data_IF_092707107363
#
_entry.id   IF_092707107363
#
_cell.length_a   1.000
_cell.length_b   1.000
_cell.length_c   1.000
_cell.angle_alpha   90.00
_cell.angle_beta   90.00
_cell.angle_gamma   90.00
#
_symmetry.space_group_name_H-M   'P 1'
#
loop_
_entity.id
_entity.type
_entity.pdbx_description
1 polymer ?
#
# COMPACT_ATOMS: atom_id res chain seq x y z
N UNK A 1 -35.77 -15.81 -12.46
CA UNK A 1 -35.50 -14.60 -12.21
C UNK A 1 -34.67 -14.41 -10.90
N UNK A 2 -34.34 -15.44 -9.61
CA UNK A 2 -33.46 -15.01 -8.48
C UNK A 2 -31.65 -15.43 -8.45
N UNK A 3 -31.00 -16.40 -9.00
CA UNK A 3 -29.81 -16.58 -9.20
C UNK A 3 -28.93 -15.48 -9.80
N UNK A 4 -29.54 -14.49 -11.16
CA UNK A 4 -28.72 -13.40 -11.85
C UNK A 4 -28.58 -12.46 -10.82
N UNK A 5 -29.63 -11.89 -9.72
CA UNK A 5 -29.63 -11.10 -9.40
C UNK A 5 -28.20 -11.25 -8.06
N UNK A 6 -28.57 -12.12 -7.44
CA UNK A 6 -27.33 -12.67 -6.41
C UNK A 6 -26.09 -12.85 -6.56
N UNK A 7 -25.91 -13.16 -7.75
CA UNK A 7 -24.17 -13.02 -8.54
C UNK A 7 -23.97 -12.01 -8.58
N UNK A 8 -24.94 -10.69 -9.36
CA UNK A 8 -24.74 -9.10 -9.46
C UNK A 8 -24.45 -8.39 -8.28
N UNK A 9 -25.10 -8.51 -7.21
CA UNK A 9 -25.24 -8.13 -5.79
C UNK A 9 -24.08 -8.50 -5.16
N UNK A 10 -23.33 -9.46 -5.12
CA UNK A 10 -22.32 -10.52 -4.67
C UNK A 10 -20.87 -9.19 -5.30
N UNK A 11 -20.95 -9.86 -6.94
CA UNK A 11 -19.88 -8.16 -7.40
C UNK A 11 -20.22 -7.10 -7.15
N UNK A 12 -21.35 -6.32 -7.42
CA UNK A 12 -21.37 -4.73 -6.91
C UNK A 12 -20.39 -4.56 -4.89
N UNK A 13 -20.31 -5.73 -4.44
CA UNK A 13 -19.87 -5.92 -3.09
C UNK A 13 -18.45 -5.87 -2.91
N UNK A 14 -18.00 -6.74 -3.91
CA UNK A 14 -16.57 -6.91 -3.78
C UNK A 14 -15.96 -5.86 -4.46
N UNK A 15 -16.32 -5.42 -5.69
CA UNK A 15 -15.97 -4.06 -6.22
C UNK A 15 -16.36 -2.77 -5.21
N UNK A 16 -17.05 -2.65 -4.17
CA UNK A 16 -17.47 -1.72 -3.43
C UNK A 16 -16.18 -1.70 -2.36
N UNK A 17 -15.98 -2.98 -1.97
CA UNK A 17 -14.78 -3.81 -1.22
C UNK A 17 -13.24 -3.30 -1.79
N UNK A 18 -12.98 -3.36 -2.73
CA UNK A 18 -12.29 -3.27 -3.32
C UNK A 18 -11.53 -1.55 -3.57
N UNK A 19 -12.80 -0.83 -3.81
CA UNK A 19 -12.76 0.50 -3.96
C UNK A 19 -12.56 1.48 -2.78
N UNK A 20 -12.94 0.63 -1.70
CA UNK A 20 -12.82 1.30 -0.27
C UNK A 20 -11.01 1.59 0.15
N UNK A 21 -11.05 -0.22 0.16
CA UNK A 21 -9.52 0.13 0.50
C UNK A 21 -8.95 0.14 -0.23
N UNK A 22 -8.75 0.62 -1.58
CA UNK A 22 -8.25 0.87 -2.51
C UNK A 22 -7.88 2.72 -2.52
N UNK A 23 -9.04 3.19 -2.19
CA UNK A 23 -8.92 4.61 -1.77
C UNK A 23 -8.52 5.06 -0.33
N UNK A 24 -8.82 4.29 0.66
CA UNK A 24 -7.84 4.10 1.67
C UNK A 24 -5.77 4.21 1.88
N UNK A 25 -6.08 2.65 1.09
CA UNK A 25 -4.58 2.80 0.49
C UNK A 25 -3.76 4.09 0.28
N UNK A 26 -4.70 4.29 -1.32
CA UNK A 26 -3.97 5.48 -1.60
C UNK A 26 -3.63 6.96 -1.22
N UNK A 27 -5.21 6.86 -0.43
CA UNK A 27 -4.87 8.24 0.71
C UNK A 27 -4.30 7.99 1.82
N UNK A 28 -3.44 6.72 2.41
CA UNK A 28 -2.54 6.68 2.93
C UNK A 28 -1.29 6.66 2.49
N UNK A 29 -1.15 6.37 1.01
CA UNK A 29 0.12 6.85 0.75
C UNK A 29 0.56 8.67 0.32
N UNK A 30 -0.78 9.30 0.05
CA UNK A 30 -0.56 10.36 -0.52
C UNK A 30 -0.20 11.31 1.10
N UNK A 31 -0.63 10.89 2.15
CA UNK A 31 -0.61 11.08 3.57
C UNK A 31 1.27 10.87 4.40
N UNK A 32 2.13 10.06 3.62
CA UNK A 32 3.07 9.73 3.69
C UNK A 32 4.24 10.77 3.05
N UNK A 33 3.30 11.12 1.82
CA UNK A 33 4.35 11.82 1.22
C UNK A 33 3.90 13.64 1.67
N UNK A 34 2.88 14.07 1.87
CA UNK A 34 2.62 15.25 2.67
C UNK A 34 3.41 14.68 4.06
N UNK A 35 3.81 14.03 5.25
CA UNK A 35 4.65 13.82 5.86
C UNK A 35 5.80 13.98 5.67
N UNK A 36 6.30 13.83 4.53
CA UNK A 36 7.72 13.59 4.09
C UNK A 36 8.32 15.02 4.03
N UNK A 37 7.38 15.96 3.39
CA UNK A 37 7.56 17.41 2.95
C UNK A 37 7.53 17.83 4.29
N UNK A 38 6.92 17.77 5.55
CA UNK A 38 6.93 18.23 6.89
C UNK A 38 7.73 17.83 7.58
N UNK A 39 8.58 16.89 7.43
CA UNK A 39 9.76 16.14 8.19
C UNK A 39 10.77 16.91 7.55
N UNK A 40 11.42 17.25 6.61
CA UNK A 40 12.17 17.62 5.37
C UNK A 40 12.09 19.18 5.86
N UNK A 41 11.50 20.00 5.90
CA UNK A 41 10.92 21.34 6.45
C UNK A 41 11.28 21.09 7.50
N UNK A 42 10.99 20.18 8.73
CA UNK A 42 11.00 20.13 10.39
C UNK A 42 12.91 20.32 10.56
N UNK A 43 13.20 19.37 9.73
CA UNK A 43 14.10 18.88 9.85
C UNK A 43 15.61 20.09 9.23
N UNK A 44 15.08 21.10 7.99
CA UNK A 44 15.94 21.35 7.57
C UNK A 44 17.05 20.39 6.29
N UNK A 45 16.38 19.48 5.93
CA UNK A 45 17.04 18.72 4.93
C UNK A 45 16.40 19.04 3.42
N UNK A 46 17.56 19.57 2.72
CA UNK A 46 16.78 19.94 1.08
C UNK A 46 17.69 18.66 0.47
N UNK A 47 16.52 18.63 -1.29
CA UNK A 47 17.19 17.92 -2.03
C UNK A 47 18.05 18.78 -3.12
N UNK A 48 17.79 19.86 -3.44
CA UNK A 48 18.26 20.92 -4.16
C UNK A 48 18.46 22.11 -4.01
N UNK A 49 19.02 22.79 -4.00
CA UNK A 49 19.93 24.33 -3.72
C UNK A 49 18.39 25.33 -3.73
N UNK A 50 17.23 24.91 -4.77
CA UNK A 50 16.02 25.64 -4.72
C UNK A 50 15.36 25.63 -3.49
N UNK A 51 14.99 24.59 -2.79
CA UNK A 51 14.38 24.15 -1.77
C UNK A 51 14.73 24.96 -0.66
N UNK A 52 16.02 25.66 -0.54
CA UNK A 52 16.68 26.26 0.41
C UNK A 52 16.01 27.63 0.34
N UNK A 53 15.01 28.15 -0.35
CA UNK A 53 14.31 29.05 -0.30
C UNK A 53 13.28 29.17 0.77
N UNK A 54 12.73 28.16 0.94
CA UNK A 54 11.77 27.62 2.15
C UNK A 54 12.65 27.17 3.49
N UNK A 55 13.65 27.16 3.65
CA UNK A 55 14.19 26.75 4.72
C UNK A 55 15.03 27.92 5.69
N UNK A 56 14.01 28.10 6.45
CA UNK A 56 14.46 29.50 7.54
C UNK A 56 14.40 29.36 9.12
N UNK A 57 14.15 28.29 9.56
CA UNK A 57 13.98 27.42 10.73
C UNK A 57 15.26 27.17 11.63
N UNK A 58 16.42 26.93 10.64
CA UNK A 58 17.64 26.64 11.63
C UNK A 58 19.15 27.28 10.93
N UNK A 59 20.18 27.44 11.27
CA UNK A 59 21.15 27.89 10.01
C UNK A 59 21.58 27.02 9.59
N UNK A 60 22.09 25.93 9.99
CA UNK A 60 22.37 24.50 9.29
C UNK A 60 21.30 24.00 8.45
N UNK A 61 21.28 24.12 7.33
CA UNK A 61 20.67 23.09 6.38
C UNK A 61 21.55 21.86 5.77
N UNK A 62 20.81 21.29 5.44
CA UNK A 62 21.49 19.81 4.73
C UNK A 62 20.88 19.33 3.73
N UNK A 63 22.26 19.78 2.98
CA UNK A 63 21.79 19.30 1.38
C UNK A 63 22.38 18.36 1.37
N UNK A 64 21.22 17.05 0.74
CA UNK A 64 21.58 16.00 0.94
C UNK A 64 20.65 15.59 -0.97
N UNK A 65 21.46 15.39 -1.98
CA UNK A 65 20.69 15.09 -3.06
C UNK A 65 20.23 13.67 -3.18
N UNK A 66 20.75 12.59 -2.38
CA UNK A 66 20.29 11.50 -2.20
C UNK A 66 18.70 11.69 -1.71
N UNK A 67 18.36 12.43 -1.00
CA UNK A 67 17.09 12.62 -0.40
C UNK A 67 16.95 11.81 1.25
N UNK A 68 18.51 11.44 1.56
CA UNK A 68 18.53 10.53 2.78
C UNK A 68 19.17 10.91 3.92
N UNK A 69 19.18 12.75 3.65
CA UNK A 69 20.11 13.55 4.72
C UNK A 69 19.70 13.42 6.43
N UNK A 70 18.54 12.89 6.82
CA UNK A 70 18.54 12.29 8.28
C UNK A 70 17.68 11.09 8.51
N UNK A 71 17.65 10.07 9.94
CA UNK A 71 17.28 9.08 9.97
C UNK A 71 15.77 9.19 10.03
N UNK A 72 14.74 10.30 10.59
CA UNK A 72 13.63 10.34 10.10
C UNK A 72 12.32 10.01 8.75
N UNK A 73 13.78 10.93 7.71
CA UNK A 73 12.88 11.35 6.64
C UNK A 73 13.75 10.16 5.75
N UNK A 74 14.82 9.04 6.08
CA UNK A 74 15.11 7.67 5.42
C UNK A 74 13.75 6.77 5.93
N UNK A 75 13.35 6.75 7.28
CA UNK A 75 12.36 6.04 7.85
C UNK A 75 10.97 6.26 7.01
N UNK A 76 10.44 7.60 6.82
CA UNK A 76 9.69 7.65 5.97
C UNK A 76 9.21 7.25 4.37
N UNK A 77 10.23 7.66 3.89
CA UNK A 77 10.62 7.11 2.56
C UNK A 77 10.67 5.09 2.60
N UNK A 78 11.32 4.93 3.35
CA UNK A 78 11.18 3.28 3.63
C UNK A 78 9.53 2.77 3.58
N UNK A 79 9.27 3.49 4.68
CA UNK A 79 7.75 3.42 5.02
C UNK A 79 6.90 3.32 3.25
N UNK A 80 7.19 4.28 2.52
CA UNK A 80 6.38 4.87 1.22
C UNK A 80 7.07 4.03 0.28
N UNK A 81 8.58 3.28 -0.19
CA UNK A 81 8.89 2.84 -0.91
C UNK A 81 8.31 1.14 -0.80
N UNK A 82 8.06 0.71 0.33
CA UNK A 82 7.54 -0.40 0.72
C UNK A 82 6.11 -0.28 0.13
N UNK A 83 5.03 0.63 0.51
CA UNK A 83 3.80 0.79 0.03
C UNK A 83 3.87 0.48 -1.39
N UNK A 84 4.94 0.94 -1.76
CA UNK A 84 4.86 1.37 -3.95
C UNK A 84 5.03 0.24 -4.43
N UNK A 85 6.25 -0.75 -3.31
CA UNK A 85 6.47 -2.36 -3.76
C UNK A 85 5.14 -3.07 -3.52
N UNK A 86 3.90 -3.03 -2.82
CA UNK A 86 3.00 -3.57 -1.72
C UNK A 86 1.48 -3.16 -2.51
N UNK A 87 1.38 -1.93 -2.24
CA UNK A 87 0.16 -1.34 -2.52
C UNK A 87 -0.10 -1.25 -4.13
N UNK A 88 0.61 -0.69 -4.97
CA UNK A 88 1.02 -0.85 -6.19
C UNK A 88 0.47 -2.12 -6.90
N UNK A 89 1.34 -2.97 -6.84
CA UNK A 89 1.11 -4.49 -7.71
C UNK A 89 -0.85 -4.81 -7.00
N UNK A 90 -1.21 -4.69 -5.75
CA UNK A 90 -2.25 -5.05 -5.28
C UNK A 90 -3.47 -4.13 -5.72
N UNK A 91 -3.51 -2.66 -5.72
CA UNK A 91 -4.48 -2.32 -6.90
C UNK A 91 -3.73 -2.76 -7.86
N UNK A 92 -3.07 -3.14 -9.13
CA UNK A 92 -3.33 -3.44 -10.10
C UNK A 92 -3.89 -4.95 -10.71
N UNK A 93 -3.64 -5.84 -9.64
CA UNK A 93 -3.52 -6.94 -9.47
C UNK A 93 -4.70 -7.80 -9.43
N UNK A 94 -5.46 -6.93 -7.76
CA UNK A 94 -6.80 -7.46 -7.02
C UNK A 94 -7.79 -7.51 -8.07
N UNK A 95 -8.02 -6.12 -9.42
CA UNK A 95 -9.25 -6.23 -10.10
C UNK A 95 -9.20 -7.35 -11.22
N UNK A 96 -7.99 -7.83 -11.60
CA UNK A 96 -8.40 -8.67 -12.35
C UNK A 96 -8.21 -10.19 -11.40
N UNK A 97 -8.04 -10.17 -10.48
CA UNK A 97 -8.22 -11.17 -9.68
C UNK A 97 -10.24 -11.06 -9.50
N UNK A 98 -10.92 -10.31 -9.14
CA UNK A 98 -11.75 -10.46 -8.19
C UNK A 98 -12.93 -10.41 -9.81
N UNK A 99 -11.99 -10.45 -10.88
CA UNK A 99 -12.85 -11.20 -12.34
C UNK A 99 -12.92 -12.82 -12.22
N UNK A 100 -11.70 -13.30 -11.96
CA UNK A 100 -12.14 -14.80 -11.45
C UNK A 100 -12.13 -15.71 -10.51
N UNK A 101 -12.38 -14.37 -9.41
CA UNK A 101 -12.48 -15.30 -8.34
C UNK A 101 -14.07 -15.95 -7.99
N UNK A 102 -14.17 -17.03 -7.18
CA UNK A 102 -15.66 -17.12 -6.56
C UNK A 102 -15.89 -17.11 -4.91
N UNK A 103 -15.11 -16.95 -4.17
CA UNK A 103 -15.24 -17.13 -2.71
C UNK A 103 -15.73 -15.98 -2.26
N UNK A 104 -16.72 -15.33 -1.67
CA UNK A 104 -16.96 -14.11 -1.07
C UNK A 104 -16.43 -14.28 0.08
N UNK A 105 -16.21 -15.15 0.83
CA UNK A 105 -15.30 -14.74 2.16
C UNK A 105 -13.50 -14.96 1.87
N UNK A 106 -13.62 -14.76 0.99
CA UNK A 106 -11.80 -14.76 0.27
C UNK A 106 -11.81 -12.76 0.32
N UNK A 107 -12.80 -12.44 -0.64
CA UNK A 107 -12.94 -11.32 -0.98
C UNK A 107 -12.77 -10.58 0.30
N UNK A 108 -13.60 -10.74 1.24
CA UNK A 108 -14.29 -9.96 2.75
C UNK A 108 -13.23 -10.39 3.48
N UNK A 109 -12.47 -10.94 3.52
CA UNK A 109 -10.67 -11.67 4.66
C UNK A 109 -9.76 -10.71 3.79
N UNK A 110 -9.60 -11.17 2.90
CA UNK A 110 -7.91 -11.03 2.07
C UNK A 110 -8.26 -9.38 1.68
N UNK A 111 -8.56 -8.56 1.38
CA UNK A 111 -8.52 -7.28 0.45
C UNK A 111 -8.88 -6.31 2.16
N UNK A 112 -10.00 -6.18 2.90
CA UNK A 112 -9.23 -5.54 4.44
C UNK A 112 -7.93 -5.90 5.03
N UNK A 113 -7.71 -7.47 5.41
CA UNK A 113 -6.45 -7.86 6.11
C UNK A 113 -5.59 -7.27 5.19
N UNK A 114 -5.14 -6.96 3.71
CA UNK A 114 -4.19 -6.39 3.33
C UNK A 114 -4.18 -4.96 3.62
N UNK A 115 -5.30 -3.99 3.67
CA UNK A 115 -5.46 -2.87 3.85
C UNK A 115 -4.61 -2.93 5.50
N UNK A 116 -5.24 -3.49 6.24
CA UNK A 116 -4.92 -3.59 7.52
C UNK A 116 -3.57 -3.69 8.17
N UNK A 117 -3.06 -4.86 7.27
CA UNK A 117 -1.65 -4.76 7.58
C UNK A 117 -0.89 -4.39 7.35
N UNK A 118 -1.01 -3.52 6.17
CA UNK A 118 -0.45 -2.25 5.09
C UNK A 118 -0.44 -0.61 5.95
N UNK A 119 -1.43 -0.78 7.08
CA UNK A 119 -1.43 0.57 7.90
C UNK A 119 -0.45 0.11 9.29
N UNK A 120 -0.84 -1.15 9.81
CA UNK A 120 -0.24 -1.21 10.72
C UNK A 120 1.78 -1.59 10.84
N UNK A 121 2.08 -2.18 9.64
CA UNK A 121 3.14 -1.89 9.39
C UNK A 121 3.79 -0.61 9.36
N UNK A 122 3.02 0.26 8.73
CA UNK A 122 3.52 1.52 8.45
C UNK A 122 3.58 3.04 9.92
N UNK A 123 2.64 2.02 10.70
CA UNK A 123 2.52 2.56 11.92
C UNK A 123 3.52 2.52 12.97
N UNK A 124 4.15 0.44 12.75
CA UNK A 124 5.32 0.38 13.60
C UNK A 124 6.22 0.75 13.05
N UNK A 125 6.65 0.77 11.66
CA UNK A 125 7.98 1.29 10.81
C UNK A 125 8.28 2.52 11.38
N UNK A 126 7.50 3.84 11.31
CA UNK A 126 7.12 5.08 11.82
C UNK A 126 7.33 5.41 12.75
N UNK A 127 7.32 4.20 13.56
CA UNK A 127 7.09 3.91 15.55
C UNK A 127 6.41 5.09 16.21
N UNK A 128 5.01 5.29 15.34
CA UNK A 128 4.08 5.47 16.26
C UNK A 128 3.39 4.60 17.17
N UNK A 129 3.39 3.15 17.02
CA UNK A 129 3.22 2.19 17.74
C UNK A 129 4.30 1.83 18.12
N UNK A 130 4.61 1.58 19.34
CA UNK A 130 5.56 0.79 20.22
C UNK A 130 5.31 -0.66 20.58
N UNK A 131 5.43 -1.40 19.75
CA UNK A 131 5.77 -2.61 19.83
C UNK A 131 7.16 -3.16 19.15
N UNK A 132 7.21 -4.80 19.69
CA UNK A 132 8.29 -5.26 18.94
C UNK A 132 8.64 -5.12 17.79
N UNK A 133 9.73 -5.47 16.97
CA UNK A 133 10.54 -5.57 16.03
C UNK A 133 9.81 -6.56 14.76
N UNK A 134 9.58 -7.65 16.04
CA UNK A 134 8.99 -9.18 15.16
C UNK A 134 8.09 -8.73 14.55
N UNK A 135 6.68 -7.75 14.93
CA UNK A 135 5.48 -7.80 14.63
C UNK A 135 5.58 -6.75 13.28
N UNK A 136 6.98 -6.05 13.17
CA UNK A 136 6.61 -5.43 11.50
C UNK A 136 7.21 -6.45 10.20
N UNK A 137 7.70 -7.08 10.52
CA UNK A 137 8.55 -8.42 10.12
C UNK A 137 7.13 -9.38 9.61
N UNK A 138 6.25 -9.51 10.74
CA UNK A 138 4.88 -10.26 10.98
C UNK A 138 4.04 -10.08 9.85
N UNK A 139 3.80 -8.58 10.15
CA UNK A 139 2.81 -7.58 8.97
C UNK A 139 3.33 -7.33 7.25
N UNK A 140 4.68 -7.29 7.49
CA UNK A 140 5.12 -6.93 5.84
C UNK A 140 5.55 -8.93 4.95
N UNK A 141 5.76 -9.66 6.33
CA UNK A 141 5.39 -11.00 5.59
C UNK A 141 3.82 -11.46 5.12
N UNK A 142 2.97 -10.99 6.00
CA UNK A 142 1.43 -11.54 5.77
C UNK A 142 1.04 -10.12 4.64
N UNK A 143 1.77 -9.15 4.16
CA UNK A 143 1.33 -8.40 3.03
C UNK A 143 1.53 -9.30 1.81
N UNK A 144 3.08 -9.64 1.76
CA UNK A 144 3.81 -10.47 0.70
C UNK A 144 2.95 -11.65 0.41
N UNK A 145 2.23 -12.43 1.56
CA UNK A 145 1.56 -13.88 1.43
C UNK A 145 0.29 -13.38 0.84
N UNK A 146 -0.46 -12.50 0.95
CA UNK A 146 -1.70 -12.10 0.40
C UNK A 146 -1.34 -11.60 -0.73
N UNK A 147 -0.25 -10.81 -1.50
CA UNK A 147 -0.28 -10.16 -2.64
C UNK A 147 -0.07 -11.88 -3.60
N UNK A 148 1.00 -12.18 -3.14
CA UNK A 148 1.44 -13.75 -3.81
C UNK A 148 0.25 -14.68 -3.81
N UNK A 149 -1.03 -14.62 -3.19
CA UNK A 149 -2.00 -15.39 -3.61
C UNK A 149 -2.65 -14.73 -4.17
N UNK A 150 -2.91 -13.36 -4.32
CA UNK A 150 -3.97 -13.29 -5.19
C UNK A 150 -3.13 -13.44 -6.82
N UNK A 151 -1.82 -12.50 -6.67
CA UNK A 151 -1.27 -12.83 -8.03
C UNK A 151 -1.24 -14.75 -8.45
N UNK A 152 -1.08 -15.75 -7.50
CA UNK A 152 -1.01 -16.95 -8.49
C UNK A 152 -2.38 -17.35 -9.15
N UNK A 153 -3.53 -17.07 -7.60
CA UNK A 153 -4.85 -17.64 -8.25
C UNK A 153 -5.49 -16.41 -9.83
N UNK A 154 -5.51 -15.50 -9.84
CA UNK A 154 -5.18 -15.05 -10.78
C UNK A 154 -4.60 -15.57 -12.34
N UNK A 155 -3.07 -15.24 -11.97
CA UNK A 155 -2.47 -15.88 -13.34
C UNK A 155 -3.13 -17.61 -13.33
N UNK A 156 -3.33 -17.98 -12.13
CA UNK A 156 -3.91 -19.85 -13.02
C UNK A 156 -5.19 -20.13 -13.21
N UNK A 157 -6.08 -19.20 -13.17
CA UNK A 157 -7.19 -19.07 -13.74
C UNK A 157 -7.15 -18.34 -15.17
N UNK A 158 -6.82 -17.54 -15.33
CA UNK A 158 -6.55 -16.53 -16.54
C UNK A 158 -5.81 -18.13 -17.63
N UNK A 159 -4.96 -18.56 -17.40
CA UNK A 159 -4.35 -19.65 -18.13
C UNK A 159 -5.21 -20.73 -18.03
N UNK A 160 -5.88 -21.12 -17.49
CA UNK A 160 -7.31 -22.12 -17.69
C UNK A 160 -8.55 -21.78 -18.30
N UNK A 161 -8.23 -20.38 -18.38
CA UNK A 161 -9.86 -19.90 -19.14
C UNK A 161 -9.32 -19.39 -20.90
N UNK A 162 -8.08 -18.90 -21.16
CA UNK A 162 -7.71 -18.31 -22.83
C UNK A 162 -7.91 -19.64 -23.42
N UNK A 163 -7.07 -20.99 -22.74
CA UNK A 163 -7.89 -22.20 -24.53
C UNK A 163 -9.05 -22.48 -24.07
N UNK A 164 -10.00 -21.84 -23.62
CA UNK A 164 -11.00 -22.58 -23.52
C UNK A 164 -11.93 -21.57 -24.23
N UNK A 165 -11.54 -20.34 -25.19
CA UNK A 165 -11.95 -19.08 -25.78
C UNK A 165 -11.47 -19.31 -27.06
N UNK A 166 -10.39 -20.13 -27.55
CA UNK A 166 -9.44 -20.21 -28.70
C UNK A 166 -10.39 -21.78 -29.31
#
# INVERSE_FOLDING_TARGET
MLPSATVDETKELWWSIYAWWSCVLVLKMMLLTWQTGQIRVREQVIHSEEDRMWMVKKPEIILCPTGDGHPDVIRIRRAHQKDLKTVLPFLVVTPLWLNVETCNSTVKILIPGFGLCSILYTLLHMKLLQMSVSWKHFFSMALYCILTYICTIAAVRYTITIPKLI
#
